data_IF_999674147504
#
_entry.id   IF_999674147504
#
_cell.length_a   1.000
_cell.length_b   1.000
_cell.length_c   1.000
_cell.angle_alpha   90.00
_cell.angle_beta   90.00
_cell.angle_gamma   90.00
#
_symmetry.space_group_name_H-M   'P 1'
#
loop_
_entity.id
_entity.type
_entity.pdbx_description
1 polymer ?
#
# COMPACT_ATOMS: atom_id res chain seq x y z
N UNK A 1 -11.45 7.81 19.49
CA UNK A 1 -10.22 7.48 19.97
C UNK A 1 -9.40 7.24 19.11
N UNK A 2 -8.42 8.31 18.65
CA UNK A 2 -6.61 8.47 18.08
C UNK A 2 -6.27 7.38 18.69
N UNK A 3 -5.46 6.50 18.16
CA UNK A 3 -4.66 5.51 18.76
C UNK A 3 -3.05 5.84 17.88
N UNK A 4 -2.52 6.49 19.13
CA UNK A 4 -1.29 6.88 18.54
C UNK A 4 0.05 6.03 18.83
N UNK A 5 0.83 6.06 17.49
CA UNK A 5 1.72 5.15 17.12
C UNK A 5 2.94 5.54 17.35
N UNK A 6 4.18 5.75 18.69
CA UNK A 6 5.68 5.67 18.65
C UNK A 6 5.96 5.87 17.18
N UNK A 7 7.16 6.49 17.03
CA UNK A 7 7.80 6.13 15.78
C UNK A 7 8.62 5.69 15.65
N UNK A 8 9.05 4.66 16.31
CA UNK A 8 9.86 3.55 16.63
C UNK A 8 9.05 2.26 16.56
N UNK A 9 7.69 2.57 16.81
CA UNK A 9 7.27 1.21 16.32
C UNK A 9 6.62 1.21 15.41
N UNK A 10 6.51 2.11 14.49
CA UNK A 10 6.23 2.27 12.74
C UNK A 10 7.01 2.60 12.10
N UNK A 11 8.78 2.56 12.70
CA UNK A 11 9.74 1.71 11.85
C UNK A 11 9.81 0.28 11.81
N UNK A 12 9.80 0.11 12.83
CA UNK A 12 9.42 -1.47 12.90
C UNK A 12 8.47 -2.01 12.15
N UNK A 13 7.06 -1.85 12.19
CA UNK A 13 6.42 -2.13 11.32
C UNK A 13 6.79 -1.66 10.00
N UNK A 14 7.39 -1.09 9.20
CA UNK A 14 7.52 -1.00 8.21
C UNK A 14 8.75 -1.87 7.50
N UNK A 15 9.81 -2.10 8.52
CA UNK A 15 10.78 -2.74 8.36
C UNK A 15 10.48 -4.47 8.02
N UNK A 16 9.56 -4.63 9.08
CA UNK A 16 9.15 -5.56 8.63
C UNK A 16 7.94 -6.44 7.48
N UNK A 17 7.42 -5.29 7.21
CA UNK A 17 6.39 -5.06 5.60
C UNK A 17 7.30 -4.69 4.10
N UNK A 18 8.95 -4.53 4.76
CA UNK A 18 9.73 -4.53 3.96
C UNK A 18 10.58 -5.78 3.31
N UNK A 19 10.33 -6.69 4.69
CA UNK A 19 10.95 -7.98 4.12
C UNK A 19 10.41 -8.60 2.58
N UNK A 20 11.63 -9.26 1.54
CA UNK A 20 11.29 -9.79 0.56
C UNK A 20 10.32 -11.31 1.03
N UNK A 21 9.13 -10.64 -0.09
CA UNK A 21 8.10 -11.71 0.06
C UNK A 21 6.91 -12.00 1.47
N UNK A 22 7.12 -10.65 1.98
CA UNK A 22 5.87 -10.39 2.96
C UNK A 22 5.31 -9.56 2.70
N UNK A 23 3.51 -9.82 2.82
CA UNK A 23 2.11 -9.38 2.98
C UNK A 23 2.46 -7.84 3.24
N UNK A 24 2.74 -7.14 3.03
CA UNK A 24 2.06 -5.60 3.54
C UNK A 24 0.49 -5.50 4.58
N UNK A 25 0.37 -6.34 3.98
CA UNK A 25 -1.84 -6.37 4.39
C UNK A 25 -1.32 -7.13 5.34
N UNK A 26 -1.08 -8.16 5.12
CA UNK A 26 -0.94 -9.20 6.30
C UNK A 26 -0.45 -8.74 7.64
N UNK A 27 0.53 -8.13 7.37
CA UNK A 27 1.45 -7.61 8.61
C UNK A 27 0.56 -6.41 9.36
N UNK A 28 0.30 -5.58 8.28
CA UNK A 28 -0.53 -4.53 8.84
C UNK A 28 -2.06 -4.90 9.25
N UNK A 29 -3.15 -6.76 9.37
CA UNK A 29 -3.80 -7.05 9.81
C UNK A 29 -3.12 -7.70 11.15
N UNK A 30 -2.38 -8.44 11.49
CA UNK A 30 -1.65 -9.23 12.40
C UNK A 30 -1.35 -7.88 13.78
N UNK A 31 -0.32 -6.88 13.19
CA UNK A 31 -0.59 -5.92 14.47
C UNK A 31 -1.44 -4.61 14.39
N UNK A 32 -2.89 -5.10 13.85
CA UNK A 32 -4.21 -4.17 14.14
C UNK A 32 -4.25 -3.05 13.53
N UNK A 33 -3.72 -3.11 12.47
CA UNK A 33 -3.87 -1.48 11.35
C UNK A 33 -4.48 -1.69 10.42
N UNK A 34 -4.59 -0.62 9.56
CA UNK A 34 -5.24 -0.70 8.24
C UNK A 34 -3.89 -0.91 7.58
N UNK A 35 -4.24 -1.58 6.23
CA UNK A 35 -3.11 -1.97 5.46
C UNK A 35 -2.01 -0.14 4.80
N UNK A 36 -3.43 0.64 4.64
CA UNK A 36 -3.62 1.74 3.89
C UNK A 36 -2.54 2.78 4.89
N UNK A 37 -2.30 2.74 6.94
CA UNK A 37 -1.33 3.24 7.15
C UNK A 37 0.01 3.16 7.19
N UNK A 38 -0.02 1.29 6.95
CA UNK A 38 1.51 1.05 7.23
C UNK A 38 2.42 1.23 5.78
N UNK A 39 1.54 1.55 4.36
CA UNK A 39 1.72 2.01 3.22
C UNK A 39 1.83 3.66 3.39
N UNK A 40 1.30 4.24 4.10
CA UNK A 40 1.52 5.67 5.07
C UNK A 40 2.85 5.77 5.32
N UNK A 41 3.31 5.13 6.36
CA UNK A 41 4.39 4.95 7.43
C UNK A 41 5.64 4.64 6.64
N UNK A 42 5.36 3.32 5.67
CA UNK A 42 6.69 3.18 4.96
C UNK A 42 6.90 4.15 3.52
N UNK A 43 6.25 5.71 3.31
CA UNK A 43 6.40 6.45 2.14
C UNK A 43 7.29 7.75 3.09
N UNK A 44 6.18 7.75 4.51
CA UNK A 44 6.91 8.44 5.46
C UNK A 44 8.66 8.49 5.86
N UNK A 45 9.01 7.33 6.32
CA UNK A 45 10.27 6.60 6.55
C UNK A 45 11.16 6.25 6.24
N UNK A 46 10.41 5.57 4.92
CA UNK A 46 11.83 4.95 3.33
C UNK A 46 12.04 5.88 2.69
N UNK A 47 11.35 7.04 2.92
CA UNK A 47 11.24 8.13 1.48
C UNK A 47 12.18 7.96 0.37
N UNK A 48 10.92 7.62 -0.95
CA UNK A 48 11.06 7.29 -1.71
C UNK A 48 11.69 5.78 -2.85
N UNK A 49 12.77 5.13 -1.93
CA UNK A 49 13.09 4.03 -2.22
C UNK A 49 12.32 2.94 -2.59
N UNK A 50 11.34 3.46 -3.87
CA UNK A 50 10.97 2.44 -4.84
C UNK A 50 11.84 3.23 -6.14
N UNK A 51 12.54 3.48 -6.36
CA UNK A 51 12.78 3.68 -7.91
C UNK A 51 14.34 2.91 -8.38
N UNK A 52 13.87 1.55 -7.91
CA UNK A 52 15.53 0.81 -7.92
C UNK A 52 15.41 -0.50 -9.44
N UNK A 53 14.43 -0.14 -10.32
CA UNK A 53 14.76 -0.68 -11.67
C UNK A 53 14.75 0.11 -12.81
N UNK A 54 15.56 1.37 -12.63
CA UNK A 54 15.60 2.57 -12.95
C UNK A 54 16.42 3.49 -13.03
N UNK A 55 18.23 3.82 -14.12
CA UNK A 55 18.93 4.21 -14.20
C UNK A 55 19.18 6.02 -13.49
N UNK A 56 20.28 6.37 -13.21
CA UNK A 56 20.46 7.55 -12.40
C UNK A 56 19.92 8.48 -12.78
N UNK A 57 18.90 9.34 -11.86
CA UNK A 57 18.00 10.34 -12.61
C UNK A 57 18.52 11.93 -11.37
N UNK A 58 18.79 12.95 -12.42
CA UNK A 58 19.00 13.88 -12.45
C UNK A 58 18.19 14.82 -11.21
N UNK A 59 18.64 15.81 -10.45
CA UNK A 59 17.91 16.18 -9.15
C UNK A 59 16.61 17.30 -9.32
N UNK A 60 16.72 17.07 -10.60
CA UNK A 60 15.34 18.67 -11.08
C UNK A 60 13.65 17.45 -11.48
N UNK A 61 14.32 16.76 -11.18
CA UNK A 61 12.60 15.75 -11.67
C UNK A 61 11.48 15.78 -10.45
N UNK A 62 10.53 16.48 -10.52
CA UNK A 62 9.36 16.46 -9.94
C UNK A 62 8.70 15.23 -10.12
N UNK A 63 8.56 14.00 -9.55
CA UNK A 63 8.42 12.73 -9.97
C UNK A 63 6.59 13.01 -9.99
N UNK A 64 5.93 12.15 -10.83
CA UNK A 64 4.69 12.30 -11.11
C UNK A 64 4.26 11.72 -9.52
N UNK A 65 3.04 12.12 -9.49
CA UNK A 65 2.54 11.54 -7.99
C UNK A 65 1.95 9.95 -8.38
N UNK A 66 2.47 9.30 -8.09
CA UNK A 66 1.97 7.57 -7.92
C UNK A 66 0.60 7.85 -8.13
N UNK A 67 -0.28 6.99 -9.39
CA UNK A 67 -2.09 7.32 -9.59
C UNK A 67 -2.39 6.57 -7.86
N UNK A 68 -3.55 7.02 -7.43
CA UNK A 68 -4.36 6.52 -6.23
C UNK A 68 -4.77 5.37 -6.13
N UNK A 69 -3.92 4.34 -5.65
CA UNK A 69 -4.67 3.25 -5.72
C UNK A 69 -5.20 3.16 -3.91
N UNK A 70 -6.90 2.77 -4.58
CA UNK A 70 -7.86 1.74 -3.77
C UNK A 70 -7.63 0.43 -3.71
N UNK A 71 -7.73 -0.17 -2.08
CA UNK A 71 -7.38 -1.05 -1.98
C UNK A 71 -8.33 -1.51 -1.23
N UNK A 72 -9.77 -2.51 -1.69
CA UNK A 72 -11.05 -3.27 -1.16
C UNK A 72 -10.56 -4.49 -0.84
N UNK A 73 -10.81 -4.89 0.48
CA UNK A 73 -10.72 -6.19 0.93
C UNK A 73 -12.14 -7.00 1.23
N UNK A 74 -11.88 -8.06 0.72
CA UNK A 74 -13.69 -8.73 0.58
C UNK A 74 -12.93 -9.98 0.97
N UNK A 75 -13.71 -10.42 2.35
CA UNK A 75 -13.34 -12.08 2.74
C UNK A 75 -12.34 -12.13 2.86
N UNK A 76 -10.83 -11.54 2.63
CA UNK A 76 -9.64 -11.56 2.86
C UNK A 76 -8.72 -11.76 1.28
N UNK A 77 -9.87 -11.54 -0.13
CA UNK A 77 -9.07 -11.10 -1.31
C UNK A 77 -8.86 -9.85 -0.85
N UNK A 78 -8.05 -9.10 -2.04
CA UNK A 78 -7.76 -8.12 -1.91
C UNK A 78 -7.52 -7.86 -3.32
N UNK A 79 -8.42 -6.54 -3.64
CA UNK A 79 -8.64 -5.83 -4.94
C UNK A 79 -7.75 -4.14 -4.86
N UNK A 80 -6.92 -4.39 -5.94
CA UNK A 80 -6.67 -3.18 -5.75
C UNK A 80 -6.72 -2.32 -7.22
N UNK A 81 -7.20 -1.00 -7.15
CA UNK A 81 -8.03 -0.52 -8.08
C UNK A 81 -6.94 1.21 -8.30
N UNK A 82 -7.03 1.34 -9.61
CA UNK A 82 -5.65 2.01 -9.69
C UNK A 82 -6.60 3.57 -10.62
N UNK A 83 -6.40 4.88 -10.58
CA UNK A 83 -7.35 5.79 -11.12
C UNK A 83 -8.04 5.71 -12.15
N UNK A 84 -7.96 4.91 -13.03
CA UNK A 84 -8.21 4.54 -14.51
C UNK A 84 -9.00 3.77 -14.52
N UNK A 85 -9.54 2.71 -13.69
CA UNK A 85 -10.58 1.83 -13.36
C UNK A 85 -11.72 2.27 -13.99
N UNK A 86 -12.55 1.95 -14.87
CA UNK A 86 -13.61 2.13 -15.38
C UNK A 86 -14.58 1.56 -13.68
N UNK A 87 -15.50 2.14 -13.99
CA UNK A 87 -16.42 1.44 -12.83
C UNK A 87 -16.99 -0.07 -12.67
N UNK A 88 -17.33 0.39 -14.04
CA UNK A 88 -18.50 -1.36 -14.79
C UNK A 88 -17.24 -2.54 -14.82
N UNK A 89 -16.17 -1.94 -14.90
CA UNK A 89 -14.80 -3.09 -14.75
C UNK A 89 -14.59 -3.56 -13.23
N UNK A 90 -14.72 -2.65 -12.37
CA UNK A 90 -14.41 -2.73 -10.79
C UNK A 90 -15.53 -3.14 -9.97
N UNK A 91 -16.91 -3.34 -10.46
CA UNK A 91 -18.44 -3.74 -10.14
C UNK A 91 -17.85 -5.16 -10.82
N UNK A 92 -17.27 -5.63 -11.87
CA UNK A 92 -17.44 -7.20 -12.39
C UNK A 92 -16.06 -7.91 -11.65
N UNK A 93 -15.50 -7.32 -11.22
CA UNK A 93 -14.00 -8.13 -10.43
C UNK A 93 -14.49 -8.07 -8.90
N UNK A 94 -15.55 -7.00 -8.61
CA UNK A 94 -16.24 -7.17 -7.10
C UNK A 94 -17.03 -8.26 -7.23
N UNK A 95 -18.52 -8.42 -7.63
CA UNK A 95 -19.02 -9.24 -7.84
C UNK A 95 -18.22 -10.90 -7.96
N UNK A 96 -17.24 -10.61 -9.49
CA UNK A 96 -16.67 -12.36 -9.58
C UNK A 96 -16.42 -12.63 -8.12
N UNK A 97 -15.78 -11.87 -7.35
CA UNK A 97 -14.79 -12.14 -6.03
C UNK A 97 -15.91 -12.48 -5.11
N UNK A 98 -17.45 -11.75 -4.88
CA UNK A 98 -18.11 -12.39 -4.12
C UNK A 98 -18.55 -13.63 -4.36
N UNK A 99 -18.61 -14.26 -5.52
CA UNK A 99 -19.37 -14.78 -6.27
C UNK A 99 -18.67 -16.32 -6.38
N UNK A 100 -16.94 -16.64 -5.81
CA UNK A 100 -16.25 -17.10 -5.61
C UNK A 100 -16.07 -17.91 -3.76
#
# INVERSE_FOLDING_TARGET
>A
MRRFWSDEFKATAVEQACQPGVNMSAVARQIGILPSQLYRWRRELLGSDEAGLAAPVDPQSVAPDPDPVVEIDIDGIVVRVGRHVEEAHLQRVIRAVRSA
#
